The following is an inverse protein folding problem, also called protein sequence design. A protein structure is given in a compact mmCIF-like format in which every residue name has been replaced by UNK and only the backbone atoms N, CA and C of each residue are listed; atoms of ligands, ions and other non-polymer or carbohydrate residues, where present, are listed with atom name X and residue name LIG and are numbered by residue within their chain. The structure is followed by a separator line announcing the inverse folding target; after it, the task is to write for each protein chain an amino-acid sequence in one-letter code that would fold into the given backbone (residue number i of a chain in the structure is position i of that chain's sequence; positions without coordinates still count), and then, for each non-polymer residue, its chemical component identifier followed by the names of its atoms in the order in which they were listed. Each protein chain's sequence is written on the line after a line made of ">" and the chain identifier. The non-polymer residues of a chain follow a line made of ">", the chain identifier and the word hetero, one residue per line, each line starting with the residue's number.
data_IF_372972729408
#
_entry.id   IF_372972729408
#
_cell.length_a   1.000
_cell.length_b   1.000
_cell.length_c   1.000
_cell.angle_alpha   90.00
_cell.angle_beta   90.00
_cell.angle_gamma   90.00
#
_symmetry.space_group_name_H-M   'P 1'
#
loop_
_entity.id
_entity.type
_entity.pdbx_description
1 polymer ?
#
# COMPACT_ATOMS: atom_id res chain seq x y z
N UNK A 1 37.32 2.61 20.47
CA UNK A 1 37.06 1.84 19.41
C UNK A 1 35.30 2.10 19.75
N UNK A 2 35.40 3.07 18.47
CA UNK A 2 34.10 3.97 18.59
C UNK A 2 32.86 3.27 17.73
N UNK A 3 31.71 2.77 18.73
CA UNK A 3 29.88 1.85 18.49
C UNK A 3 29.76 3.34 17.31
N UNK A 4 29.63 2.82 16.45
CA UNK A 4 28.50 4.25 15.44
C UNK A 4 27.50 4.74 16.15
N UNK A 5 27.33 5.40 16.15
CA UNK A 5 26.13 6.39 16.40
C UNK A 5 24.84 6.15 16.34
N UNK A 6 24.25 5.74 17.46
CA UNK A 6 22.82 5.15 17.34
C UNK A 6 21.84 5.90 15.97
N UNK A 7 21.73 4.76 15.20
CA UNK A 7 20.29 5.58 13.93
C UNK A 7 19.48 6.13 14.74
N UNK A 8 19.47 7.74 14.94
CA UNK A 8 18.50 8.78 15.69
C UNK A 8 17.23 7.87 15.50
N UNK A 9 16.61 7.17 16.08
CA UNK A 9 15.46 7.00 15.97
C UNK A 9 14.43 8.29 15.92
N UNK A 10 13.98 8.52 14.68
CA UNK A 10 12.90 9.28 14.55
C UNK A 10 11.97 8.98 15.71
N UNK A 11 11.88 9.11 17.36
CA UNK A 11 10.81 8.77 17.83
C UNK A 11 10.44 10.15 17.32
N UNK A 12 8.75 10.12 16.62
CA UNK A 12 8.09 10.75 16.66
C UNK A 12 7.48 10.79 18.17
N UNK A 13 8.23 12.38 18.38
CA UNK A 13 7.38 12.92 19.84
C UNK A 13 6.13 12.65 20.23
N UNK A 14 5.72 11.66 20.90
CA UNK A 14 4.09 11.21 20.80
C UNK A 14 3.47 9.67 20.94
N UNK A 15 2.59 9.43 21.23
CA UNK A 15 2.27 8.17 21.12
C UNK A 15 2.02 7.67 19.87
N UNK A 16 2.76 6.71 19.10
CA UNK A 16 2.36 6.43 17.75
C UNK A 16 1.34 6.12 17.38
N UNK A 17 1.03 5.80 16.14
CA UNK A 17 -0.37 5.53 15.49
C UNK A 17 -0.82 4.58 15.75
N UNK A 18 -2.11 4.46 16.52
CA UNK A 18 -3.49 3.95 16.92
C UNK A 18 -3.55 2.91 15.37
N UNK A 19 -4.11 1.47 15.83
CA UNK A 19 -5.07 0.76 14.86
C UNK A 19 -5.39 1.25 13.72
N UNK A 20 -6.83 2.32 14.32
CA UNK A 20 -7.53 2.38 12.94
C UNK A 20 -6.65 3.94 11.99
N UNK A 21 -6.01 4.36 12.59
CA UNK A 21 -4.98 5.70 11.87
C UNK A 21 -4.04 5.14 11.04
N UNK A 22 -3.46 3.65 11.17
CA UNK A 22 -2.99 3.49 10.89
C UNK A 22 -3.74 2.44 9.46
N UNK A 23 -4.51 2.31 9.72
CA UNK A 23 -5.91 1.86 8.21
C UNK A 23 -6.04 2.16 7.68
N UNK A 24 -6.61 4.10 8.17
CA UNK A 24 -7.50 5.38 6.91
C UNK A 24 -6.01 5.71 6.66
N UNK A 25 -4.78 6.05 6.98
CA UNK A 25 -3.37 6.44 6.22
C UNK A 25 -3.32 5.39 4.96
N UNK A 26 -2.98 4.36 5.48
CA UNK A 26 -2.24 3.31 4.57
C UNK A 26 -3.45 3.39 3.04
N UNK A 27 -4.72 3.26 3.56
CA UNK A 27 -5.96 3.19 2.71
C UNK A 27 -5.98 4.36 1.67
N UNK A 28 -5.96 5.32 2.18
CA UNK A 28 -5.96 7.34 1.72
C UNK A 28 -4.51 6.91 0.56
N UNK A 29 -3.46 6.41 1.18
CA UNK A 29 -2.17 6.67 0.46
C UNK A 29 -2.40 5.68 -1.43
N UNK A 30 -2.74 4.67 -0.85
CA UNK A 30 -2.99 3.61 -1.95
C UNK A 30 -4.16 3.57 -2.87
N UNK A 31 -5.52 4.26 -2.20
CA UNK A 31 -6.29 4.37 -3.18
C UNK A 31 -5.95 5.93 -4.09
N UNK A 32 -5.65 6.52 -3.08
CA UNK A 32 -5.00 8.07 -3.83
C UNK A 32 -4.68 8.13 -5.16
N UNK A 33 -3.20 6.92 -5.11
CA UNK A 33 -2.20 6.55 -5.85
C UNK A 33 -2.80 5.98 -6.92
N UNK A 34 -3.91 4.97 -6.48
CA UNK A 34 -4.15 4.06 -7.58
C UNK A 34 -5.69 4.67 -8.45
N UNK A 35 -6.07 5.85 -8.09
CA UNK A 35 -6.73 6.59 -9.02
C UNK A 35 -5.88 7.77 -9.90
N UNK A 36 -5.18 8.16 -9.33
CA UNK A 36 -4.21 8.60 -9.98
C UNK A 36 -3.47 7.93 -11.12
N UNK A 37 -3.01 7.07 -11.19
CA UNK A 37 -2.46 6.51 -12.02
C UNK A 37 -3.44 5.56 -12.98
N UNK A 38 -4.62 5.14 -12.40
CA UNK A 38 -5.64 4.89 -13.26
C UNK A 38 -5.84 6.10 -14.21
N UNK A 39 -6.21 7.06 -13.93
CA UNK A 39 -6.32 8.23 -14.53
C UNK A 39 -5.48 8.64 -15.58
N UNK A 40 -4.23 8.63 -15.71
CA UNK A 40 -3.30 9.44 -16.52
C UNK A 40 -2.82 7.79 -17.25
N UNK A 41 -2.23 6.76 -16.81
CA UNK A 41 -2.09 5.77 -17.18
C UNK A 41 -2.85 4.58 -17.89
N UNK A 42 -3.81 4.31 -17.31
CA UNK A 42 -5.08 3.60 -18.18
C UNK A 42 -5.02 2.44 -16.98
N UNK A 43 -4.42 1.72 -16.43
CA UNK A 43 -3.60 0.84 -15.46
C UNK A 43 -2.83 1.20 -14.36
N UNK A 44 -2.62 0.05 -13.68
CA UNK A 44 -2.01 0.06 -12.61
C UNK A 44 -0.47 -0.20 -12.65
N UNK A 45 0.60 0.34 -11.68
CA UNK A 45 1.53 0.07 -12.06
C UNK A 45 3.10 0.45 -11.16
N UNK A 46 4.20 0.55 -11.37
CA UNK A 46 5.51 0.76 -10.85
C UNK A 46 5.20 1.92 -9.58
N UNK A 47 4.35 2.69 -9.95
CA UNK A 47 3.81 3.98 -9.21
C UNK A 47 3.54 3.38 -7.58
N UNK A 48 2.12 3.04 -7.79
CA UNK A 48 1.36 2.41 -6.85
C UNK A 48 2.07 1.13 -5.92
N UNK A 49 2.85 0.22 -6.91
CA UNK A 49 3.49 -0.32 -6.52
C UNK A 49 4.68 0.34 -5.44
N UNK A 50 5.63 0.95 -5.49
CA UNK A 50 6.19 1.90 -5.05
C UNK A 50 5.76 2.70 -3.52
N UNK A 51 4.42 2.61 -3.54
CA UNK A 51 3.67 3.63 -2.53
C UNK A 51 3.39 2.65 -1.72
N UNK A 52 2.92 1.31 -2.28
CA UNK A 52 2.73 0.38 -0.89
C UNK A 52 3.81 -0.05 -0.34
N UNK A 53 4.59 -0.39 -0.73
CA UNK A 53 6.20 -0.69 -0.08
C UNK A 53 6.13 0.92 1.36
N UNK A 54 6.40 2.10 0.49
CA UNK A 54 6.55 3.01 1.36
C UNK A 54 5.41 3.28 2.73
N UNK A 55 4.34 2.61 2.38
CA UNK A 55 2.89 2.93 3.14
C UNK A 55 2.57 1.37 3.88
N UNK A 56 3.37 0.52 3.93
CA UNK A 56 4.13 -0.59 4.43
C UNK A 56 5.14 -0.15 5.90
N UNK A 57 6.45 0.38 5.02
CA UNK A 57 6.84 0.67 5.96
C UNK A 57 6.68 1.78 6.62
N UNK A 58 6.10 2.27 6.58
CA UNK A 58 5.54 4.05 7.54
C UNK A 58 4.75 3.49 8.55
N UNK A 59 3.51 2.38 8.34
CA UNK A 59 2.69 1.67 8.70
C UNK A 59 3.61 1.01 10.19
N UNK A 60 4.91 0.38 9.67
CA UNK A 60 5.49 -0.33 10.51
C UNK A 60 6.38 0.52 11.89
N UNK A 61 7.01 1.88 10.93
CA UNK A 61 7.74 2.55 11.46
C UNK A 61 6.75 3.55 12.92
N UNK A 62 5.40 4.12 11.98
CA UNK A 62 5.25 4.87 12.79
C UNK A 62 3.95 4.43 13.90
N UNK A 63 3.79 2.86 13.87
CA UNK A 63 2.70 2.42 14.88
C UNK A 63 3.55 2.15 15.74
N UNK A 64 2.60 2.01 16.87
CA UNK A 64 3.00 1.08 18.29
C UNK A 64 2.92 -0.04 18.49
N UNK A 65 3.48 -0.28 19.22
CA UNK A 65 3.95 -1.91 19.98
C UNK A 65 2.24 -2.49 19.89
N UNK A 66 2.20 -3.48 18.96
CA UNK A 66 0.62 -3.97 18.75
C UNK A 66 -0.26 -3.89 17.52
N UNK A 67 0.59 -2.61 16.64
CA UNK A 67 -0.18 -2.57 15.45
C UNK A 67 0.32 -3.01 14.10
N UNK A 68 1.81 -3.74 14.32
CA UNK A 68 2.05 -4.09 13.25
C UNK A 68 1.50 -5.31 12.06
N UNK A 69 0.56 -6.28 12.83
CA UNK A 69 -0.63 -7.22 11.99
C UNK A 69 -1.14 -5.82 11.06
N UNK A 70 -2.21 -5.19 11.85
CA UNK A 70 -2.84 -4.21 11.26
C UNK A 70 -1.84 -3.47 9.79
N UNK A 71 -0.87 -3.05 9.98
CA UNK A 71 0.25 -2.52 9.27
C UNK A 71 0.69 -3.08 8.00
N UNK A 72 0.76 -4.25 8.29
CA UNK A 72 1.00 -5.54 7.21
C UNK A 72 -0.35 -6.23 6.36
N UNK A 73 -1.31 -6.36 7.08
CA UNK A 73 -2.41 -7.26 6.18
C UNK A 73 -3.19 -5.62 5.89
N UNK A 74 -3.07 -4.69 6.23
CA UNK A 74 -4.28 -3.23 5.42
C UNK A 74 -3.45 -3.28 4.04
N UNK A 75 -2.05 -2.87 3.60
CA UNK A 75 -1.69 -2.64 2.43
C UNK A 75 -2.37 -3.89 1.31
N UNK A 76 -2.61 -4.96 1.25
CA UNK A 76 -2.65 -6.10 -0.02
C UNK A 76 -4.00 -5.65 0.42
N UNK A 77 -4.94 -6.09 1.67
CA UNK A 77 -6.36 -5.09 1.86
C UNK A 77 -7.26 -4.53 0.78
N UNK A 78 -6.42 -3.03 0.77
CA UNK A 78 -6.37 -1.82 0.47
C UNK A 78 -6.58 -1.57 -0.90
N UNK A 79 -4.93 -2.36 -1.62
CA UNK A 79 -5.01 -2.99 -3.06
C UNK A 79 -6.12 -3.32 -3.11
N UNK A 80 -6.44 -4.78 -3.26
CA UNK A 80 -7.24 -5.57 -3.39
C UNK A 80 -9.18 -4.86 -3.52
N UNK A 81 -8.75 -4.01 -2.51
CA UNK A 81 -10.29 -3.07 -2.79
C UNK A 81 -10.14 -2.24 -3.55
N UNK A 82 -9.43 -1.36 -3.83
CA UNK A 82 -9.31 -0.39 -4.82
C UNK A 82 -9.46 -1.07 -6.42
N UNK A 83 -8.23 -2.46 -6.46
CA UNK A 83 -8.42 -2.80 -7.98
C UNK A 83 -9.70 -3.65 -7.87
N UNK A 84 -10.53 -4.40 -7.24
CA UNK A 84 -12.02 -4.56 -7.36
C UNK A 84 -12.83 -3.82 -7.93
N UNK A 85 -12.46 -1.95 -7.03
CA UNK A 85 -13.47 -0.96 -7.35
C UNK A 85 -13.26 -0.53 -8.51
N UNK A 86 -11.89 -0.37 -9.14
CA UNK A 86 -11.67 -0.07 -10.14
C UNK A 86 -12.30 -0.88 -11.33
N UNK A 87 -12.09 -1.98 -11.29
CA UNK A 87 -12.44 -2.74 -12.46
C UNK A 87 -13.89 -3.12 -12.84
N UNK A 88 -14.47 -2.96 -11.23
CA UNK A 88 -16.10 -2.63 -11.49
C UNK A 88 -16.54 -1.12 -12.06
N UNK A 89 -15.82 -0.29 -11.64
CA UNK A 89 -16.26 1.05 -12.21
C UNK A 89 -15.63 1.18 -13.70
N UNK A 90 -15.14 0.26 -14.46
CA UNK A 90 -14.44 0.48 -15.63
C UNK A 90 -15.16 -0.46 -16.95
N UNK A 91 -14.80 -1.56 -16.43
CA UNK A 91 -15.83 -2.76 -17.33
C UNK A 91 -16.93 -3.50 -16.77
N UNK A 92 -17.77 -2.91 -15.44
CA UNK A 92 -18.82 -3.65 -15.54
C UNK A 92 -18.44 -4.90 -14.69
N UNK A 93 -19.71 -5.94 -14.69
CA UNK A 93 -19.19 -7.10 -13.84
C UNK A 93 -19.10 -8.08 -15.04
N UNK A 94 -18.05 -8.19 -15.80
CA UNK A 94 -17.58 -9.35 -16.93
C UNK A 94 -16.34 -9.57 -16.03
N UNK A 95 -16.81 -10.39 -15.42
CA UNK A 95 -16.28 -12.07 -14.36
C UNK A 95 -14.83 -12.01 -14.97
N UNK A 96 -14.95 -12.80 -15.86
CA UNK A 96 -13.85 -13.50 -16.62
C UNK A 96 -12.56 -12.20 -17.41
N UNK A 97 -13.23 -10.80 -17.80
CA UNK A 97 -12.18 -9.52 -17.96
C UNK A 97 -11.47 -9.39 -16.57
N UNK A 98 -12.44 -9.04 -15.64
CA UNK A 98 -11.86 -8.77 -14.19
C UNK A 98 -10.59 -9.55 -13.52
N UNK A 99 -10.67 -10.95 -13.95
CA UNK A 99 -9.86 -11.86 -13.31
C UNK A 99 -8.61 -11.44 -13.82
N UNK A 100 -8.66 -11.59 -14.97
CA UNK A 100 -6.97 -11.07 -16.49
C UNK A 100 -6.77 -9.82 -15.59
N UNK A 101 -7.98 -8.51 -15.98
CA UNK A 101 -6.93 -7.01 -15.16
C UNK A 101 -6.73 -7.17 -14.52
N UNK A 102 -6.93 -8.16 -12.84
CA UNK A 102 -6.68 -7.97 -11.69
C UNK A 102 -5.41 -8.62 -11.38
N UNK A 103 -5.04 -9.46 -12.16
CA UNK A 103 -3.47 -10.36 -12.35
C UNK A 103 -2.92 -9.57 -13.12
N UNK A 104 -2.92 -9.13 -14.18
CA UNK A 104 -2.37 -8.11 -15.29
C UNK A 104 -1.49 -6.89 -14.11
N UNK A 105 -2.51 -6.23 -13.55
CA UNK A 105 -2.51 -5.16 -12.33
C UNK A 105 -1.69 -5.62 -11.15
N UNK A 106 -1.58 -7.13 -10.77
CA UNK A 106 -0.69 -7.89 -9.75
C UNK A 106 0.58 -7.57 -10.66
N UNK A 107 0.75 -8.14 -11.40
CA UNK A 107 2.12 -8.46 -11.92
C UNK A 107 2.40 -7.27 -12.69
N UNK A 108 2.09 -6.09 -12.90
CA UNK A 108 2.63 -4.70 -13.12
C UNK A 108 2.89 -3.67 -11.45
N UNK A 109 2.38 -4.10 -10.57
CA UNK A 109 2.75 -3.97 -9.24
C UNK A 109 3.59 -4.74 -8.67
N UNK A 110 4.45 -5.51 -9.38
CA UNK A 110 5.39 -6.10 -8.99
C UNK A 110 7.03 -5.57 -8.54
N UNK A 111 6.91 -4.52 -8.21
CA UNK A 111 8.28 -3.59 -7.24
C UNK A 111 8.14 -4.39 -6.19
N UNK A 112 7.37 -4.66 -5.59
CA UNK A 112 6.56 -5.69 -4.53
C UNK A 112 7.21 -7.19 -4.59
N UNK A 113 7.57 -7.77 -5.58
CA UNK A 113 8.08 -9.02 -5.21
C UNK A 113 9.80 -8.77 -5.42
N UNK A 114 10.42 -7.35 -6.46
CA UNK A 114 11.73 -7.49 -6.24
C UNK A 114 12.61 -7.03 -4.49
N UNK A 115 12.02 -6.75 -3.89
CA UNK A 115 12.05 -6.70 -2.67
C UNK A 115 11.54 -7.81 -1.24
N UNK A 116 11.19 -9.05 -1.71
CA UNK A 116 10.80 -9.92 -0.85
C UNK A 116 12.00 -10.96 -1.43
#
# INVERSE_FOLDING_TARGET
>A
MTVPETARKMTIQGPGLKKPGIVVFQFILISLSCYLELRFRGGLGAITGSIICISLFAGVRFGRAGTTYVSVVTPPLALAIALLGSVIANDGLKISRVGIDFIASLASVAPFLIAA
#
